data_IF_373666435315
#
_entry.id   IF_373666435315
#
_cell.length_a   1.000
_cell.length_b   1.000
_cell.length_c   1.000
_cell.angle_alpha   90.00
_cell.angle_beta   90.00
_cell.angle_gamma   90.00
#
_symmetry.space_group_name_H-M   'P 1'
#
loop_
_entity.id
_entity.type
_entity.pdbx_description
1 polymer ?
#
# COMPACT_ATOMS: atom_id res chain seq x y z
N UNK A 1 17.44 3.63 26.70
CA UNK A 1 16.68 1.95 26.86
C UNK A 1 15.36 2.37 27.69
N UNK A 2 13.86 2.77 27.09
CA UNK A 2 13.04 2.50 27.36
C UNK A 2 12.18 0.75 27.42
N UNK A 3 12.34 -0.06 28.33
CA UNK A 3 11.30 -1.27 27.39
C UNK A 3 9.77 -1.07 27.26
N UNK A 4 9.67 -1.10 26.38
CA UNK A 4 7.70 -1.38 25.90
C UNK A 4 7.60 -2.81 26.11
N UNK A 5 6.45 -2.43 27.07
CA UNK A 5 6.44 -4.04 27.97
C UNK A 5 4.46 -3.36 26.98
N UNK A 6 4.50 -3.99 25.77
CA UNK A 6 3.56 -4.50 25.45
C UNK A 6 2.86 -5.63 25.71
N UNK A 7 1.00 -5.57 26.99
CA UNK A 7 0.62 -6.21 26.97
C UNK A 7 -0.16 -7.21 26.40
N UNK A 8 0.46 -8.33 26.07
CA UNK A 8 -0.16 -9.26 25.55
C UNK A 8 -1.64 -9.92 25.92
N UNK A 9 -2.46 -8.97 25.55
CA UNK A 9 -3.79 -9.26 25.69
C UNK A 9 -3.97 -11.08 25.85
N UNK A 10 -5.12 -11.36 26.79
CA UNK A 10 -5.36 -12.38 26.97
C UNK A 10 -5.80 -13.77 25.06
N UNK A 11 -5.53 -14.82 25.14
CA UNK A 11 -5.82 -15.58 23.92
C UNK A 11 -7.27 -15.53 23.60
N UNK A 12 -7.78 -15.59 25.11
CA UNK A 12 -9.31 -16.05 24.79
C UNK A 12 -10.30 -14.52 24.70
N UNK A 13 -9.58 -13.60 24.62
CA UNK A 13 -10.95 -12.19 24.12
C UNK A 13 -11.20 -12.42 22.87
N UNK A 14 -12.37 -12.00 22.67
CA UNK A 14 -12.71 -11.78 21.33
C UNK A 14 -12.44 -10.67 20.83
N UNK A 15 -11.88 -10.37 19.73
CA UNK A 15 -11.70 -9.22 18.94
C UNK A 15 -12.86 -8.99 18.08
N UNK A 16 -13.51 -7.29 17.93
CA UNK A 16 -14.28 -7.26 17.05
C UNK A 16 -13.74 -7.36 15.32
N UNK A 17 -14.63 -7.92 14.77
CA UNK A 17 -14.02 -7.83 13.28
C UNK A 17 -13.87 -6.24 12.69
N UNK A 18 -14.90 -5.25 13.28
CA UNK A 18 -14.92 -4.26 12.45
C UNK A 18 -13.62 -3.14 13.00
N UNK A 19 -13.90 -2.92 14.50
CA UNK A 19 -12.96 -2.01 15.07
C UNK A 19 -11.70 -2.47 15.58
N UNK A 20 -11.81 -3.97 15.66
CA UNK A 20 -10.13 -4.46 16.57
C UNK A 20 -10.13 -4.36 18.00
N UNK A 21 -11.22 -3.66 18.56
CA UNK A 21 -11.38 -3.84 20.55
C UNK A 21 -11.68 -4.87 20.62
N UNK A 22 -10.99 -5.31 21.80
CA UNK A 22 -11.47 -6.33 22.39
C UNK A 22 -12.76 -5.94 23.06
N UNK A 23 -13.88 -7.26 22.88
CA UNK A 23 -15.27 -7.71 23.49
C UNK A 23 -14.93 -8.27 24.94
N UNK A 24 -15.72 -7.33 25.50
CA UNK A 24 -16.28 -8.09 27.00
C UNK A 24 -16.46 -9.59 26.73
N UNK A 25 -17.04 -10.32 25.57
CA UNK A 25 -17.83 -11.68 25.62
C UNK A 25 -18.07 -11.86 24.25
N UNK A 26 -18.07 -12.89 24.09
CA UNK A 26 -18.11 -13.81 22.64
C UNK A 26 -19.78 -13.34 21.70
N UNK A 27 -20.64 -13.28 23.27
CA UNK A 27 -22.46 -13.19 22.68
C UNK A 27 -22.76 -11.79 22.37
N UNK A 28 -22.16 -10.87 22.55
CA UNK A 28 -22.77 -9.64 22.32
C UNK A 28 -22.87 -9.72 20.70
N UNK A 29 -23.97 -8.56 21.16
CA UNK A 29 -25.22 -8.32 19.72
C UNK A 29 -24.19 -7.60 19.21
N UNK A 30 -23.89 -6.34 19.73
CA UNK A 30 -22.79 -5.23 19.17
C UNK A 30 -22.26 -4.71 20.09
N UNK A 31 -20.94 -4.23 19.19
CA UNK A 31 -19.32 -4.18 19.68
C UNK A 31 -20.15 -2.90 20.33
N UNK A 32 -19.14 -2.63 21.97
CA UNK A 32 -19.36 -1.18 23.04
C UNK A 32 -18.67 -0.34 22.18
N UNK A 33 -17.13 -0.56 21.50
CA UNK A 33 -16.38 0.43 20.98
C UNK A 33 -17.23 1.48 19.42
N UNK A 34 -17.54 0.34 18.73
CA UNK A 34 -17.65 0.86 17.57
C UNK A 34 -19.04 0.82 17.00
N UNK A 35 -20.45 0.47 18.23
CA UNK A 35 -21.17 0.08 18.17
C UNK A 35 -21.86 -0.59 16.80
N UNK A 36 -21.16 -1.24 15.59
CA UNK A 36 -21.23 -2.67 14.70
C UNK A 36 -22.01 -3.73 15.76
N UNK A 37 -22.64 -4.05 14.83
CA UNK A 37 -23.84 -5.40 14.79
C UNK A 37 -22.93 -6.81 14.93
N UNK A 38 -22.48 -7.45 15.53
CA UNK A 38 -21.23 -8.59 15.60
C UNK A 38 -22.64 -9.72 14.80
N UNK A 39 -23.58 -10.09 15.61
CA UNK A 39 -24.49 -11.12 15.68
C UNK A 39 -25.82 -10.23 14.19
N UNK A 40 -26.05 -10.88 13.15
CA UNK A 40 -26.46 -9.90 12.27
C UNK A 40 -27.76 -10.80 12.39
N UNK A 41 -28.84 -9.79 12.35
CA UNK A 41 -30.59 -10.60 12.65
C UNK A 41 -30.54 -10.29 11.15
N UNK A 42 -31.62 -11.37 10.39
CA UNK A 42 -31.95 -11.25 9.32
C UNK A 42 -32.16 -10.39 8.58
N UNK A 43 -31.06 -9.65 7.16
CA UNK A 43 -31.08 -8.77 6.66
C UNK A 43 -32.79 -8.41 6.23
N UNK A 44 -33.97 -7.39 6.68
CA UNK A 44 -34.95 -7.23 6.01
C UNK A 44 -35.03 -6.76 4.32
N UNK A 45 -36.01 -7.76 3.94
CA UNK A 45 -35.91 -7.46 2.64
C UNK A 45 -36.51 -6.15 2.10
N UNK A 46 -35.87 -5.28 1.83
CA UNK A 46 -35.94 -4.23 1.39
C UNK A 46 -36.24 -3.87 -0.56
N UNK A 47 -38.00 -3.25 -0.73
CA UNK A 47 -38.33 -4.11 -1.72
C UNK A 47 -37.52 -3.34 -2.49
N UNK A 48 -37.02 -3.87 -3.93
CA UNK A 48 -36.21 -2.71 -5.11
C UNK A 48 -34.62 -2.82 -4.94
N UNK A 49 -34.16 -3.62 -4.16
CA UNK A 49 -32.74 -3.69 -3.48
C UNK A 49 -32.40 -5.06 -3.13
N UNK A 50 -33.09 -5.99 -2.11
CA UNK A 50 -32.70 -7.10 -1.96
C UNK A 50 -33.84 -7.99 -2.29
N UNK A 51 -35.09 -7.52 -2.08
CA UNK A 51 -36.63 -8.40 -2.48
C UNK A 51 -36.53 -7.73 -3.70
N UNK A 52 -36.94 -8.73 -4.85
CA UNK A 52 -37.35 -8.43 -5.99
C UNK A 52 -38.53 -8.32 -6.32
N UNK A 53 -39.33 -7.26 -6.86
CA UNK A 53 -40.59 -7.14 -6.84
C UNK A 53 -41.15 -7.82 -8.28
N UNK A 54 -41.70 -8.99 -8.20
CA UNK A 54 -42.16 -9.73 -9.12
C UNK A 54 -43.24 -8.93 -10.11
N UNK A 55 -44.61 -8.10 -9.41
CA UNK A 55 -44.90 -7.15 -10.41
C UNK A 55 -44.32 -6.29 -11.09
N UNK A 56 -42.88 -5.90 -10.88
CA UNK A 56 -42.21 -4.86 -11.34
C UNK A 56 -42.07 -5.87 -12.91
N UNK A 57 -41.69 -7.31 -12.55
CA UNK A 57 -40.85 -7.57 -13.40
C UNK A 57 -42.10 -8.23 -14.66
N UNK A 58 -42.75 -8.65 -14.11
CA UNK A 58 -44.12 -8.74 -14.90
C UNK A 58 -44.95 -7.44 -15.67
N UNK A 59 -44.35 -6.66 -15.41
CA UNK A 59 -45.04 -5.17 -16.01
C UNK A 59 -43.68 -4.53 -17.10
N UNK A 60 -42.42 -4.87 -17.01
CA UNK A 60 -40.82 -4.72 -17.85
C UNK A 60 -41.32 -5.93 -18.76
N UNK A 61 -41.46 -7.43 -18.79
CA UNK A 61 -41.85 -7.95 -19.47
C UNK A 61 -43.04 -7.87 -20.65
N UNK A 62 -43.88 -6.94 -20.30
CA UNK A 62 -45.21 -6.78 -21.19
C UNK A 62 -45.00 -5.22 -21.96
N UNK A 63 -44.45 -4.37 -21.38
CA UNK A 63 -43.68 -3.42 -22.14
C UNK A 63 -43.31 -3.33 -23.22
N UNK A 64 -43.91 -3.03 -24.33
CA UNK A 64 -43.56 -2.94 -25.73
C UNK A 64 -41.49 -2.22 -26.08
N UNK A 65 -40.98 -3.33 -26.00
CA UNK A 65 -39.60 -2.96 -25.87
C UNK A 65 -39.33 -1.54 -26.69
N UNK A 66 -39.68 -0.16 -26.31
CA UNK A 66 -39.00 0.57 -27.13
C UNK A 66 -37.48 0.58 -26.63
N UNK A 67 -36.99 0.42 -27.59
CA UNK A 67 -35.94 0.69 -28.20
C UNK A 67 -34.77 1.12 -27.03
N UNK A 68 -34.08 0.43 -26.22
CA UNK A 68 -33.36 1.17 -25.25
C UNK A 68 -31.72 1.06 -26.07
N UNK A 69 -31.82 2.57 -26.87
CA UNK A 69 -30.88 2.99 -27.28
C UNK A 69 -29.71 2.57 -26.02
N UNK A 70 -28.84 1.71 -26.69
CA UNK A 70 -27.97 0.73 -26.29
C UNK A 70 -27.21 1.87 -25.17
N UNK A 71 -26.57 1.94 -23.80
CA UNK A 71 -26.39 2.64 -23.19
C UNK A 71 -24.36 2.45 -23.22
N UNK A 72 -24.23 1.21 -23.66
CA UNK A 72 -22.75 1.30 -23.62
C UNK A 72 -22.53 2.39 -24.85
N UNK A 73 -23.06 2.90 -25.73
CA UNK A 73 -23.15 3.80 -26.93
C UNK A 73 -23.15 4.94 -26.28
N UNK A 74 -23.38 5.30 -25.54
CA UNK A 74 -23.76 6.59 -24.40
C UNK A 74 -22.42 6.70 -23.38
N UNK A 75 -22.37 5.81 -23.13
CA UNK A 75 -21.29 5.47 -21.98
C UNK A 75 -19.99 5.63 -22.90
N UNK A 76 -20.17 5.24 -24.14
CA UNK A 76 -18.57 5.38 -24.89
C UNK A 76 -18.46 7.12 -25.10
N UNK A 77 -19.70 7.01 -26.13
CA UNK A 77 -20.17 8.76 -26.95
C UNK A 77 -19.76 9.97 -25.67
N UNK A 78 -20.05 9.44 -24.32
CA UNK A 78 -19.89 10.71 -23.97
C UNK A 78 -21.25 11.20 -23.57
N UNK A 79 -22.73 11.08 -24.36
CA UNK A 79 -23.53 11.76 -24.70
C UNK A 79 -24.70 11.21 -23.12
N UNK A 80 -24.77 11.65 -22.12
CA UNK A 80 -25.54 11.69 -21.04
C UNK A 80 -26.72 12.09 -21.49
N UNK A 81 -27.57 11.94 -21.32
CA UNK A 81 -29.48 12.75 -21.30
C UNK A 81 -28.94 13.64 -20.10
N UNK A 82 -28.37 15.13 -20.77
CA UNK A 82 -28.59 16.45 -19.88
C UNK A 82 -29.55 16.79 -19.12
N UNK A 83 -30.38 16.05 -19.10
CA UNK A 83 -32.11 16.08 -18.49
C UNK A 83 -31.69 15.29 -16.59
N UNK A 84 -30.24 14.70 -16.31
CA UNK A 84 -29.82 14.43 -15.09
C UNK A 84 -29.06 15.73 -15.03
N UNK A 85 -29.79 16.99 -13.95
CA UNK A 85 -29.43 17.76 -12.97
C UNK A 85 -29.10 17.34 -11.81
N UNK A 86 -27.45 16.74 -12.48
CA UNK A 86 -26.40 16.70 -11.19
C UNK A 86 -26.29 17.76 -10.30
N UNK A 87 -26.62 17.53 -9.14
CA UNK A 87 -25.80 18.83 -7.71
C UNK A 87 -24.35 19.19 -8.67
N UNK A 88 -24.07 20.92 -8.25
CA UNK A 88 -22.86 21.56 -8.97
C UNK A 88 -21.65 20.75 -8.11
N UNK A 89 -21.43 20.07 -8.74
CA UNK A 89 -19.68 19.19 -8.30
C UNK A 89 -18.76 20.01 -7.76
N UNK A 90 -18.69 20.20 -6.45
CA UNK A 90 -17.67 20.77 -5.91
C UNK A 90 -16.51 20.92 -6.90
N UNK A 91 -16.03 22.25 -7.34
CA UNK A 91 -15.00 22.29 -8.27
C UNK A 91 -13.75 21.68 -7.41
N UNK A 92 -13.56 21.69 -5.87
CA UNK A 92 -12.63 21.37 -5.21
C UNK A 92 -11.99 19.79 -5.13
N UNK A 93 -13.11 19.32 -5.26
CA UNK A 93 -13.12 17.65 -5.41
C UNK A 93 -12.28 17.20 -6.42
N UNK A 94 -12.40 17.93 -7.67
CA UNK A 94 -12.05 17.80 -8.87
C UNK A 94 -10.44 18.64 -9.16
N UNK A 95 -10.26 19.53 -8.49
CA UNK A 95 -9.01 20.13 -8.24
C UNK A 95 -7.64 19.09 -7.93
N UNK A 96 -6.78 19.21 -8.93
CA UNK A 96 -5.40 18.63 -8.12
C UNK A 96 -4.91 18.72 -6.93
N UNK A 97 -4.05 17.90 -6.00
CA UNK A 97 -3.66 18.28 -4.81
C UNK A 97 -3.13 19.18 -4.67
N UNK A 98 -3.27 20.10 -3.50
CA UNK A 98 -2.54 20.90 -2.95
C UNK A 98 -1.13 20.69 -3.18
N UNK A 99 0.07 21.33 -3.46
CA UNK A 99 1.51 21.55 -3.32
C UNK A 99 2.16 21.09 -1.92
N UNK A 100 1.77 20.61 -0.91
CA UNK A 100 2.35 20.22 0.28
C UNK A 100 1.88 19.16 0.35
N UNK A 101 0.68 18.12 -0.12
CA UNK A 101 0.13 16.46 -0.44
C UNK A 101 1.05 16.71 -1.51
N UNK A 102 1.53 16.80 -2.58
CA UNK A 102 2.37 16.44 -3.67
C UNK A 102 3.80 16.48 -3.21
N UNK A 103 4.14 17.14 -2.23
CA UNK A 103 5.45 16.81 -1.73
C UNK A 103 5.55 15.72 -0.71
N UNK A 104 4.37 15.59 0.06
CA UNK A 104 4.79 14.31 0.90
C UNK A 104 4.28 13.13 0.37
N UNK A 105 3.81 12.98 -0.93
CA UNK A 105 3.42 11.81 -1.95
C UNK A 105 4.74 11.25 -2.46
N UNK A 106 5.13 12.60 -2.85
CA UNK A 106 6.66 12.57 -3.74
C UNK A 106 8.00 11.72 -2.34
N UNK A 107 7.83 12.35 -1.76
CA UNK A 107 8.31 11.59 -0.27
C UNK A 107 8.15 10.65 0.20
N UNK A 108 6.99 10.02 0.03
CA UNK A 108 6.36 8.30 0.51
C UNK A 108 7.02 7.57 -0.82
N UNK A 109 6.96 7.90 -1.99
CA UNK A 109 7.50 7.58 -3.45
C UNK A 109 9.04 7.31 -3.11
N UNK A 110 9.76 7.77 -2.84
CA UNK A 110 11.46 7.84 -3.09
C UNK A 110 11.33 6.95 -1.66
N UNK A 111 10.92 7.11 -0.64
CA UNK A 111 11.11 6.29 1.10
C UNK A 111 10.69 4.84 0.49
N UNK A 112 9.94 4.47 -0.66
CA UNK A 112 9.32 3.14 -0.73
C UNK A 112 10.51 2.87 -1.77
N UNK A 113 10.87 3.35 -2.58
CA UNK A 113 12.19 3.20 -3.70
C UNK A 113 13.64 3.03 -2.99
N UNK A 114 13.52 3.48 -2.24
CA UNK A 114 14.46 3.04 -1.04
C UNK A 114 14.44 1.98 -0.43
N UNK A 115 13.63 1.53 0.23
CA UNK A 115 12.60 0.47 0.80
C UNK A 115 13.27 -0.49 -0.40
N UNK A 116 13.01 -0.63 -1.40
CA UNK A 116 12.68 -1.96 -2.85
C UNK A 116 14.34 -2.24 -3.08
N UNK A 117 15.25 -0.90 -3.33
CA UNK A 117 16.55 -1.09 -3.57
C UNK A 117 17.32 -1.68 -2.37
N UNK A 118 16.77 -1.45 -1.43
CA UNK A 118 17.76 -2.17 0.33
C UNK A 118 17.34 -3.81 0.00
N UNK A 119 15.87 -4.16 -0.23
CA UNK A 119 15.52 -5.20 -0.37
C UNK A 119 16.00 -5.97 -1.55
N UNK A 120 16.21 -5.70 -2.51
CA UNK A 120 17.02 -6.03 -3.87
C UNK A 120 18.83 -6.46 -3.49
N UNK A 121 18.80 -4.93 -2.43
CA UNK A 121 20.13 -4.99 -2.02
C UNK A 121 20.84 -6.79 -1.01
N UNK A 122 19.95 -6.68 0.10
CA UNK A 122 19.71 -7.69 0.71
C UNK A 122 20.17 -9.29 0.09
N UNK A 123 18.67 -8.56 -1.19
CA UNK A 123 18.42 -10.55 -2.05
C UNK A 123 19.64 -10.98 -2.14
N UNK A 124 20.54 -10.16 -2.88
CA UNK A 124 21.75 -10.51 -3.16
C UNK A 124 23.16 -10.64 -3.23
N UNK A 125 23.09 -9.89 -1.32
CA UNK A 125 23.93 -10.41 -0.38
C UNK A 125 23.53 -11.91 0.08
N UNK A 126 22.33 -12.01 0.27
CA UNK A 126 22.02 -13.30 0.75
C UNK A 126 22.20 -14.32 -0.18
N UNK A 127 22.02 -14.51 -1.78
CA UNK A 127 22.27 -14.75 -2.88
C UNK A 127 23.94 -15.37 -2.67
N UNK A 128 24.79 -14.45 -2.46
CA UNK A 128 25.89 -14.52 -2.88
C UNK A 128 26.49 -15.28 -1.16
N UNK A 129 26.52 -14.61 -0.04
CA UNK A 129 26.16 -16.16 0.78
C UNK A 129 26.01 -17.51 0.95
N UNK A 130 24.62 -18.00 -0.37
CA UNK A 130 24.73 -19.18 -0.05
C UNK A 130 25.40 -19.69 -1.26
N UNK A 131 25.72 -19.28 -2.46
CA UNK A 131 26.98 -19.54 -3.65
C UNK A 131 28.41 -19.58 -2.82
N UNK A 132 28.65 -18.82 -1.41
CA UNK A 132 30.03 -19.11 -0.71
C UNK A 132 29.94 -20.04 0.12
N UNK A 133 28.52 -20.90 0.90
CA UNK A 133 28.52 -21.65 1.44
C UNK A 133 28.40 -23.15 0.80
N UNK A 134 27.69 -23.62 -0.65
CA UNK A 134 27.98 -24.10 -1.29
C UNK A 134 29.63 -24.82 -1.74
N UNK A 135 30.22 -23.00 -2.54
CA UNK A 135 31.55 -23.70 -2.33
C UNK A 135 32.62 -23.90 -1.51
N UNK A 136 32.28 -23.90 -0.31
CA UNK A 136 32.90 -24.36 1.01
C UNK A 136 32.60 -25.54 1.05
N UNK A 137 31.47 -26.28 0.81
CA UNK A 137 31.41 -27.66 1.05
C UNK A 137 31.87 -28.08 -0.19
N UNK A 138 31.69 -27.83 -1.39
CA UNK A 138 32.54 -28.57 -2.46
C UNK A 138 33.99 -29.03 -1.76
N UNK A 139 34.84 -27.67 -1.35
CA UNK A 139 36.15 -27.90 -1.24
C UNK A 139 36.40 -29.01 0.03
N UNK A 140 35.65 -30.04 0.72
CA UNK A 140 35.82 -30.32 1.51
C UNK A 140 35.65 -31.78 1.30
N UNK A 141 35.62 -32.26 0.14
CA UNK A 141 35.70 -33.89 -0.44
C UNK A 141 37.00 -33.72 -1.28
N UNK A 142 38.07 -33.85 -0.61
CA UNK A 142 39.11 -33.73 -1.50
C UNK A 142 40.44 -33.77 -1.08
N UNK A 143 40.96 -34.23 0.14
CA UNK A 143 41.65 -35.17 0.67
C UNK A 143 42.61 -35.63 0.06
N UNK A 144 43.95 -35.09 -1.32
CA UNK A 144 44.84 -35.66 -1.44
C UNK A 144 45.88 -34.24 -1.64
N UNK A 145 47.08 -34.09 -0.92
CA UNK A 145 48.39 -32.96 -0.85
C UNK A 145 48.35 -32.32 -1.72
N UNK A 146 48.90 -31.00 -1.89
CA UNK A 146 49.63 -30.25 -1.99
C UNK A 146 50.19 -28.86 -1.39
N UNK A 147 50.99 -29.02 -1.10
CA UNK A 147 51.80 -28.23 0.00
C UNK A 147 52.28 -26.83 -0.96
N UNK A 148 51.97 -26.23 -0.82
CA UNK A 148 52.33 -24.68 -1.79
C UNK A 148 52.36 -23.76 -0.18
N UNK A 149 54.04 -22.90 -0.15
CA UNK A 149 53.72 -22.13 0.68
C UNK A 149 53.24 -20.59 1.08
N UNK A 150 52.94 -20.33 2.39
CA UNK A 150 53.16 -18.68 2.22
C UNK A 150 53.74 -18.01 1.80
N UNK A 151 53.14 -16.60 1.18
CA UNK A 151 53.91 -15.62 0.50
C UNK A 151 53.17 -14.79 1.10
N UNK A 152 53.60 -14.29 2.72
CA UNK A 152 53.17 -13.28 3.11
C UNK A 152 53.27 -11.69 1.57
N UNK A 153 52.16 -10.99 1.27
CA UNK A 153 52.25 -9.84 0.66
C UNK A 153 51.13 -8.99 1.02
N UNK A 154 51.37 -8.53 2.36
CA UNK A 154 50.69 -6.77 2.71
C UNK A 154 50.62 -5.86 1.57
N UNK A 155 49.97 -5.72 0.73
CA UNK A 155 49.37 -4.55 0.40
C UNK A 155 48.10 -3.92 0.85
N UNK A 156 48.21 -2.74 1.94
CA UNK A 156 46.91 -1.98 2.46
C UNK A 156 46.97 -1.10 1.65
N UNK A 157 46.41 -0.51 0.07
CA UNK A 157 46.63 0.63 0.05
C UNK A 157 44.34 0.74 -0.05
N UNK A 158 44.21 1.27 0.99
CA UNK A 158 43.49 2.34 1.90
C UNK A 158 43.78 3.56 0.84
N UNK A 159 43.08 3.89 0.18
CA UNK A 159 42.57 5.45 -0.10
C UNK A 159 41.19 5.67 -0.03
N UNK A 160 41.65 6.33 1.14
CA UNK A 160 40.05 6.96 1.54
C UNK A 160 39.63 8.18 0.28
N UNK A 161 38.31 8.24 0.10
CA UNK A 161 38.28 9.59 -0.68
C UNK A 161 37.94 10.97 0.22
N UNK A 162 38.81 11.45 0.11
CA UNK A 162 39.66 12.78 0.79
C UNK A 162 37.98 13.77 0.45
N UNK A 163 37.46 14.57 2.00
CA UNK A 163 36.96 15.16 2.60
C UNK A 163 37.13 16.41 1.62
N UNK A 164 36.46 16.97 0.65
CA UNK A 164 36.72 18.44 0.21
C UNK A 164 35.93 18.54 -0.73
N UNK A 165 34.88 20.07 -1.16
CA UNK A 165 34.20 20.81 -0.50
C UNK A 165 33.43 21.16 -0.97
N UNK A 166 32.01 21.55 -0.25
CA UNK A 166 30.94 22.21 -0.28
C UNK A 166 31.38 23.47 -1.39
N UNK A 167 30.56 23.86 -2.81
CA UNK A 167 30.52 25.16 -2.92
C UNK A 167 29.32 25.76 -2.21
N UNK A 168 29.99 26.58 -1.48
CA UNK A 168 29.48 27.93 -1.18
C UNK A 168 28.00 28.74 -1.76
N UNK A 169 27.19 28.67 -0.85
CA UNK A 169 26.08 29.49 -1.16
C UNK A 169 26.69 30.77 -1.64
N UNK A 170 26.03 31.29 -2.94
CA UNK A 170 26.06 32.17 -3.56
C UNK A 170 24.72 33.01 -3.58
N UNK A 171 24.50 34.03 -2.63
CA UNK A 171 23.41 34.94 -2.21
C UNK A 171 23.41 35.93 -3.30
N UNK A 172 22.44 35.84 -4.82
CA UNK A 172 22.33 36.55 -5.44
C UNK A 172 21.46 37.89 -4.43
N UNK A 173 21.68 38.87 -4.72
CA UNK A 173 20.72 39.96 -4.26
C UNK A 173 19.37 40.08 -4.91
N UNK A 174 18.66 40.40 -3.85
CA UNK A 174 17.03 41.01 -4.51
C UNK A 174 17.32 42.33 -4.98
N UNK A 175 17.42 42.68 -6.36
CA UNK A 175 16.86 43.99 -7.07
C UNK A 175 15.31 44.82 -6.86
N UNK A 176 14.88 45.24 -5.61
CA UNK A 176 13.70 45.91 -5.71
C UNK A 176 14.59 47.07 -5.75
N UNK A 177 14.02 47.68 -7.55
CA UNK A 177 13.83 48.90 -7.66
C UNK A 177 13.13 49.40 -9.35
N UNK A 178 11.78 49.67 -8.75
CA UNK A 178 10.82 50.44 -10.01
C UNK A 178 10.35 50.09 -11.06
#
# INVERSE_FOLDING_TARGET
MADDTVPVGDPTADICPWCSATLPSADEVNCPSCGATLTGDVEPQLPGLTAIDAQAIARASQAPIRQQRSRLLSWISGEYDTDVEGAPADSEALAPPDEAVKREILRLELEAEVANLQAENEALIAEARLEEADEEVAVGEGDEDLDVAVAAGADPLLHPPEEAAAPTVGEAPVDERR
#
